data_IF_205628941439
#
_entry.id   IF_205628941439
#
_cell.length_a   1.000
_cell.length_b   1.000
_cell.length_c   1.000
_cell.angle_alpha   90.00
_cell.angle_beta   90.00
_cell.angle_gamma   90.00
#
_symmetry.space_group_name_H-M   'P 1'
#
loop_
_entity.id
_entity.type
_entity.pdbx_description
1 polymer ?
#
# COMPACT_ATOMS: atom_id res chain seq x y z
N UNK A 1 -5.01 5.39 -3.24
CA UNK A 1 -5.44 5.76 -4.62
C UNK A 1 -4.65 5.60 -5.72
N UNK A 2 -2.82 5.12 -5.99
CA UNK A 2 -2.68 4.62 -6.97
C UNK A 2 -3.06 3.06 -7.36
N UNK A 3 -3.57 2.31 -6.48
CA UNK A 3 -4.11 1.19 -6.66
C UNK A 3 -5.20 1.19 -7.40
N UNK A 4 -5.94 1.77 -6.70
CA UNK A 4 -7.61 2.02 -7.40
C UNK A 4 -7.72 2.59 -8.96
N UNK A 5 -6.93 3.75 -9.17
CA UNK A 5 -6.70 4.31 -10.56
C UNK A 5 -5.80 3.07 -11.57
N UNK A 6 -5.04 1.87 -11.07
CA UNK A 6 -4.54 1.13 -12.06
C UNK A 6 -5.52 0.19 -11.82
N UNK A 7 -6.70 0.00 -11.14
CA UNK A 7 -7.80 -1.30 -11.48
C UNK A 7 -6.94 -2.91 -10.91
N UNK A 8 -5.74 -2.31 -9.72
CA UNK A 8 -5.10 -3.29 -9.19
C UNK A 8 -5.70 -3.54 -7.60
N UNK A 9 -6.43 -3.11 -7.46
CA UNK A 9 -7.34 -3.90 -6.10
C UNK A 9 -8.16 -4.64 -5.99
N UNK A 10 -8.32 -5.86 -5.26
CA UNK A 10 -8.52 -6.99 -5.08
C UNK A 10 -10.22 -7.16 -5.02
N UNK A 11 -10.64 -6.41 -6.07
CA UNK A 11 -12.37 -6.22 -6.29
C UNK A 11 -12.96 -7.91 -6.91
N UNK A 12 -13.87 -7.85 -6.56
CA UNK A 12 -14.35 -9.61 -6.97
C UNK A 12 -13.94 -9.81 -8.49
N UNK A 13 -14.29 -9.00 -9.23
CA UNK A 13 -13.71 -8.73 -10.68
C UNK A 13 -12.34 -9.12 -11.39
N UNK A 14 -11.95 -8.22 -10.11
CA UNK A 14 -10.07 -8.96 -10.44
C UNK A 14 -10.07 -9.98 -9.52
N UNK A 15 -10.09 -10.45 -8.70
CA UNK A 15 -10.08 -11.72 -8.19
C UNK A 15 -10.31 -12.86 -9.11
N UNK A 16 -11.72 -12.80 -9.72
CA UNK A 16 -12.36 -13.82 -10.75
C UNK A 16 -11.39 -13.92 -11.33
N UNK A 17 -10.65 -12.84 -12.24
CA UNK A 17 -10.30 -12.81 -13.53
C UNK A 17 -8.80 -13.42 -13.41
N UNK A 18 -8.13 -13.68 -12.12
CA UNK A 18 -7.18 -14.21 -11.25
C UNK A 18 -7.43 -15.71 -11.04
N UNK A 19 -8.51 -16.09 -10.97
CA UNK A 19 -9.55 -17.65 -10.73
C UNK A 19 -9.33 -17.42 -9.19
N UNK A 20 -9.30 -16.90 -8.38
CA UNK A 20 -8.95 -16.94 -6.54
C UNK A 20 -10.82 -17.26 -6.59
N UNK A 21 -11.47 -16.43 -7.32
CA UNK A 21 -13.21 -16.53 -6.75
C UNK A 21 -13.96 -17.29 -7.77
N UNK A 22 -15.22 -17.44 -7.78
CA UNK A 22 -16.03 -18.13 -8.46
C UNK A 22 -16.83 -17.19 -8.98
N UNK A 23 -17.24 -16.30 -8.85
CA UNK A 23 -18.04 -15.21 -8.76
C UNK A 23 -17.61 -13.46 -9.01
N UNK A 24 -18.40 -12.84 -9.75
CA UNK A 24 -17.67 -11.25 -10.24
C UNK A 24 -18.89 -10.41 -9.35
N UNK A 25 -20.03 -10.86 -9.06
CA UNK A 25 -20.85 -10.18 -8.43
C UNK A 25 -20.38 -9.31 -6.54
N UNK A 26 -20.94 -8.44 -6.79
CA UNK A 26 -20.52 -7.52 -5.28
C UNK A 26 -21.36 -8.40 -3.98
N UNK A 27 -20.35 -8.74 -3.22
CA UNK A 27 -21.02 -9.64 -2.12
C UNK A 27 -21.98 -8.89 -1.02
N UNK A 28 -22.01 -7.55 -1.05
CA UNK A 28 -22.86 -6.28 -0.41
C UNK A 28 -24.14 -5.96 -1.02
N UNK A 29 -24.20 -5.77 -2.54
CA UNK A 29 -25.74 -5.59 -3.08
C UNK A 29 -26.14 -6.81 -3.93
N UNK A 30 -25.28 -7.92 -4.02
CA UNK A 30 -25.77 -9.33 -4.80
C UNK A 30 -25.80 -8.90 -5.90
N UNK A 31 -26.09 -7.55 -6.60
CA UNK A 31 -26.96 -7.41 -8.16
C UNK A 31 -25.95 -6.83 -8.99
N UNK A 32 -24.40 -6.24 -8.51
CA UNK A 32 -23.42 -6.12 -9.83
C UNK A 32 -22.49 -6.64 -9.67
N UNK A 33 -21.42 -6.57 -10.67
CA UNK A 33 -20.25 -6.92 -10.96
C UNK A 33 -19.42 -6.11 -9.79
N UNK A 34 -18.53 -6.72 -9.15
CA UNK A 34 -17.77 -5.56 -7.89
C UNK A 34 -16.36 -5.35 -8.82
N UNK A 35 -16.33 -4.10 -9.66
CA UNK A 35 -15.03 -3.41 -10.03
C UNK A 35 -14.65 -2.58 -9.14
N UNK A 36 -13.37 -1.86 -9.63
CA UNK A 36 -12.87 -0.51 -8.79
C UNK A 36 -14.25 0.47 -8.50
N UNK A 37 -14.67 0.84 -9.56
CA UNK A 37 -15.96 2.30 -9.46
C UNK A 37 -17.17 1.73 -8.87
N UNK A 38 -17.59 0.38 -8.80
CA UNK A 38 -18.62 0.31 -7.93
C UNK A 38 -18.43 -0.38 -6.23
N UNK A 39 -17.31 -0.45 -6.46
CA UNK A 39 -16.74 -1.10 -4.84
C UNK A 39 -16.81 0.19 -3.89
N UNK A 40 -16.66 1.40 -4.43
CA UNK A 40 -16.31 2.17 -3.89
C UNK A 40 -17.69 3.86 -4.32
N UNK A 41 -18.59 3.95 -5.53
CA UNK A 41 -19.24 4.65 -5.80
C UNK A 41 -20.49 4.24 -6.23
N UNK A 42 -20.70 3.70 -7.13
CA UNK A 42 -21.60 2.98 -7.54
C UNK A 42 -22.69 1.98 -7.17
N UNK A 43 -22.44 1.22 -5.60
CA UNK A 43 -22.84 0.41 -5.04
C UNK A 43 -24.10 1.20 -4.26
N UNK A 44 -25.18 0.36 -4.33
CA UNK A 44 -26.18 0.98 -3.42
C UNK A 44 -26.57 0.83 -2.20
N UNK A 45 -25.36 0.03 -1.42
CA UNK A 45 -25.17 -0.07 0.02
C UNK A 45 -24.39 1.26 0.65
N UNK A 46 -23.81 1.52 -0.31
CA UNK A 46 -23.38 2.47 -0.33
C UNK A 46 -23.49 4.37 -0.48
N UNK A 47 -24.73 4.56 -1.61
CA UNK A 47 -25.27 5.50 -2.31
C UNK A 47 -25.60 6.36 -1.89
N UNK A 48 -26.03 6.08 -0.41
CA UNK A 48 -26.57 7.65 1.28
C UNK A 48 -25.35 8.17 1.46
N UNK A 49 -23.51 7.09 1.32
CA UNK A 49 -22.67 8.22 1.52
C UNK A 49 -22.27 9.37 0.72
N UNK A 50 -22.87 8.97 -0.54
CA UNK A 50 -22.60 10.11 -1.75
C UNK A 50 -23.65 11.27 -1.65
N UNK A 51 -25.04 11.23 -0.99
CA UNK A 51 -26.24 11.81 -1.26
C UNK A 51 -26.02 12.80 0.00
N UNK A 52 -25.05 12.77 1.02
CA UNK A 52 -24.88 13.33 2.42
C UNK A 52 -24.67 14.59 2.40
N UNK A 53 -23.70 14.72 0.97
CA UNK A 53 -23.09 16.07 0.35
C UNK A 53 -23.40 16.42 -0.76
N UNK A 54 -24.66 17.16 -0.73
CA UNK A 54 -24.90 17.87 -2.44
C UNK A 54 -24.14 18.27 -3.49
N UNK A 55 -22.62 18.53 -2.68
CA UNK A 55 -21.81 19.35 -4.36
C UNK A 55 -20.56 17.86 -4.58
N UNK A 56 -21.04 16.65 -4.02
CA UNK A 56 -20.96 15.48 -4.94
C UNK A 56 -20.98 15.25 -6.10
N UNK A 57 -22.79 15.58 -6.23
CA UNK A 57 -23.81 15.04 -7.46
C UNK A 57 -23.35 16.06 -8.56
N UNK A 58 -22.60 17.32 -7.91
CA UNK A 58 -22.08 18.74 -8.09
C UNK A 58 -21.20 19.14 -9.07
N UNK A 59 -20.14 17.94 -8.41
CA UNK A 59 -18.94 18.05 -9.29
C UNK A 59 -18.73 16.68 -10.13
N UNK A 60 -19.21 14.90 -9.40
CA UNK A 60 -19.13 14.39 -9.75
C UNK A 60 -19.52 14.07 -11.62
N UNK A 61 -19.11 13.20 -12.65
CA UNK A 61 -20.11 13.19 -13.30
C UNK A 61 -21.37 12.35 -13.78
N UNK A 62 -22.19 12.21 -13.89
CA UNK A 62 -23.82 11.70 -13.96
C UNK A 62 -23.71 9.83 -14.02
N UNK A 63 -22.67 9.77 -15.10
CA UNK A 63 -22.10 8.22 -15.48
C UNK A 63 -20.55 8.28 -15.82
N UNK A 64 -19.79 8.03 -14.64
CA UNK A 64 -18.14 7.74 -14.80
C UNK A 64 -17.67 6.58 -15.13
N UNK A 65 -17.28 6.28 -16.52
CA UNK A 65 -17.07 5.01 -17.05
C UNK A 65 -15.72 4.46 -16.40
N UNK A 66 -15.17 5.24 -15.21
CA UNK A 66 -14.02 4.71 -15.01
C UNK A 66 -13.60 5.37 -13.48
N UNK A 67 -12.96 4.99 -12.55
CA UNK A 67 -12.52 6.01 -11.62
C UNK A 67 -11.39 6.90 -11.64
N UNK A 68 -10.72 6.94 -12.49
CA UNK A 68 -9.77 8.04 -13.34
C UNK A 68 -10.51 9.44 -13.76
N UNK A 69 -11.81 8.79 -14.08
CA UNK A 69 -12.37 10.01 -14.85
C UNK A 69 -13.35 10.44 -13.25
N UNK A 70 -14.03 9.36 -12.71
CA UNK A 70 -14.23 10.55 -11.24
C UNK A 70 -13.20 11.48 -10.45
N UNK A 71 -12.49 10.76 -9.84
CA UNK A 71 -11.06 11.09 -9.37
C UNK A 71 -11.03 13.00 -9.93
N UNK A 72 -10.65 12.85 -11.15
CA UNK A 72 -10.25 13.81 -11.83
C UNK A 72 -11.60 14.92 -11.63
N UNK A 73 -12.43 14.77 -11.94
CA UNK A 73 -13.95 15.83 -11.49
C UNK A 73 -13.43 16.25 -9.99
N UNK A 74 -13.31 15.70 -9.32
CA UNK A 74 -12.85 16.38 -7.99
C UNK A 74 -11.83 16.92 -8.26
N UNK A 75 -10.66 16.24 -8.70
CA UNK A 75 -9.24 16.94 -8.38
C UNK A 75 -8.90 18.72 -9.27
N UNK A 76 -9.57 18.35 -10.53
CA UNK A 76 -10.07 19.76 -11.54
C UNK A 76 -11.25 20.84 -10.79
N UNK A 77 -12.03 20.71 -9.61
CA UNK A 77 -12.69 21.43 -9.01
C UNK A 77 -11.77 22.02 -7.74
N UNK A 78 -11.16 23.47 -8.17
CA UNK A 78 -10.65 24.01 -7.12
C UNK A 78 -10.77 24.43 -5.67
N UNK A 79 -12.05 23.96 -5.67
CA UNK A 79 -12.79 23.99 -4.22
C UNK A 79 -11.93 23.29 -3.29
N UNK A 80 -11.95 24.18 -1.95
CA UNK A 80 -10.56 24.15 -0.96
C UNK A 80 -11.11 22.53 -0.19
N UNK A 81 -10.01 21.57 0.09
CA UNK A 81 -10.89 19.87 0.51
C UNK A 81 -11.60 19.42 0.12
N UNK A 82 -12.14 19.52 -0.83
CA UNK A 82 -13.53 18.70 -1.58
C UNK A 82 -12.10 17.46 -2.53
N UNK A 83 -11.29 17.41 -2.61
CA UNK A 83 -10.53 15.95 -3.42
C UNK A 83 -10.39 15.44 -2.30
N UNK A 84 -9.96 16.52 -1.23
CA UNK A 84 -9.18 15.32 -0.09
C UNK A 84 -10.24 14.61 0.59
N UNK A 85 -11.07 15.34 1.02
CA UNK A 85 -12.57 14.64 1.16
C UNK A 85 -13.26 13.47 0.51
N UNK A 86 -12.99 13.53 -1.35
CA UNK A 86 -13.59 12.22 -1.71
C UNK A 86 -12.68 11.53 -1.63
N UNK A 87 -10.87 11.80 -1.23
CA UNK A 87 -10.04 10.49 -1.57
C UNK A 87 -10.16 9.44 -0.38
N UNK A 88 -10.38 10.39 0.83
CA UNK A 88 -10.29 10.05 1.97
C UNK A 88 -11.61 9.00 2.41
N UNK A 89 -12.72 9.62 1.79
CA UNK A 89 -14.01 8.77 1.74
C UNK A 89 -14.15 7.65 0.99
N UNK A 90 -13.33 7.45 -0.06
CA UNK A 90 -12.94 6.35 -1.30
C UNK A 90 -11.93 5.76 -0.19
N UNK A 91 -11.07 5.80 0.42
CA UNK A 91 -10.47 5.27 1.23
C UNK A 91 -11.28 4.52 2.46
N UNK A 92 -11.93 5.06 3.29
CA UNK A 92 -13.01 4.42 4.30
C UNK A 92 -14.03 3.78 3.78
N UNK A 93 -15.01 3.82 2.65
CA UNK A 93 -15.45 2.74 1.84
C UNK A 93 -14.60 1.75 1.69
N UNK A 94 -13.57 1.51 1.21
CA UNK A 94 -12.39 0.64 0.82
C UNK A 94 -12.33 -0.24 1.98
N UNK A 95 -11.63 0.10 2.85
CA UNK A 95 -11.54 -0.13 4.42
C UNK A 95 -12.80 -0.97 4.82
N UNK A 96 -13.65 -0.24 4.96
CA UNK A 96 -15.02 -0.68 5.62
C UNK A 96 -15.64 -2.40 4.14
N UNK A 97 -15.29 -1.72 3.26
CA UNK A 97 -15.61 -3.35 2.45
C UNK A 97 -14.75 -4.90 3.00
N UNK A 98 -13.78 -4.11 3.28
CA UNK A 98 -12.19 -5.18 3.66
C UNK A 98 -12.72 -5.69 5.04
N UNK A 99 -13.39 -4.97 5.83
CA UNK A 99 -13.94 -5.15 7.40
C UNK A 99 -14.96 -6.36 7.01
N UNK A 100 -16.12 -5.71 6.53
CA UNK A 100 -16.95 -6.94 5.90
C UNK A 100 -16.40 -8.12 5.24
N UNK A 101 -15.90 -8.49 4.37
CA UNK A 101 -15.21 -9.62 3.65
C UNK A 101 -14.12 -10.47 4.69
N UNK A 102 -13.67 -9.75 5.94
CA UNK A 102 -12.94 -10.86 7.21
C UNK A 102 -13.51 -10.74 7.98
N UNK A 103 -14.58 -10.63 7.97
CA UNK A 103 -15.61 -10.68 9.74
C UNK A 103 -15.06 -9.38 10.49
N UNK A 104 -14.71 -8.26 10.43
CA UNK A 104 -14.41 -7.38 11.25
C UNK A 104 -15.92 -6.50 11.27
N UNK A 105 -15.36 -6.22 12.52
CA UNK A 105 -16.86 -4.53 12.48
C UNK A 105 -16.34 -3.31 11.20
N UNK A 106 -17.23 -3.45 11.05
CA UNK A 106 -17.07 -2.69 10.11
C UNK A 106 -17.44 -0.96 10.31
N UNK A 107 -16.94 0.38 9.83
CA UNK A 107 -17.75 1.62 10.45
C UNK A 107 -18.60 1.65 9.42
N UNK A 108 -19.97 1.97 10.52
CA UNK A 108 -20.79 2.38 10.03
C UNK A 108 -20.97 3.44 8.92
N UNK A 109 -22.06 3.42 7.79
CA UNK A 109 -22.44 4.07 6.39
C UNK A 109 -22.52 5.05 6.98
N UNK A 110 -22.71 5.70 7.79
CA UNK A 110 -23.60 7.31 8.01
C UNK A 110 -22.08 7.65 9.11
N UNK A 111 -21.17 7.03 9.26
CA UNK A 111 -19.85 7.76 9.93
C UNK A 111 -19.08 8.23 9.24
N UNK A 112 -19.19 7.94 7.75
CA UNK A 112 -18.29 7.83 6.71
C UNK A 112 -17.68 9.49 6.62
N UNK A 113 -18.71 10.18 5.82
CA UNK A 113 -18.72 11.50 6.25
C UNK A 113 -18.05 12.05 7.48
N UNK A 114 -18.43 12.34 8.45
CA UNK A 114 -17.94 12.62 10.20
C UNK A 114 -16.64 12.36 10.00
N UNK A 115 -16.05 10.84 9.70
CA UNK A 115 -14.66 10.27 9.55
C UNK A 115 -13.74 10.98 9.11
N UNK A 116 -14.08 11.24 7.73
CA UNK A 116 -13.37 11.82 6.63
C UNK A 116 -12.94 13.19 7.29
N UNK A 117 -13.96 14.32 7.63
CA UNK A 117 -14.25 15.68 8.06
C UNK A 117 -12.69 15.27 9.24
N UNK A 118 -12.88 14.57 10.15
CA UNK A 118 -12.24 14.28 11.37
C UNK A 118 -10.41 13.76 11.37
N UNK A 119 -10.75 13.21 10.16
CA UNK A 119 -9.00 12.71 9.74
C UNK A 119 -8.57 13.85 8.84
N UNK A 120 -9.36 14.61 7.99
CA UNK A 120 -8.87 15.93 7.57
C UNK A 120 -8.21 16.50 8.35
N UNK A 121 -8.87 16.98 9.64
CA UNK A 121 -8.64 18.21 10.44
C UNK A 121 -7.60 17.32 11.20
N UNK A 122 -7.28 16.55 11.63
CA UNK A 122 -6.01 15.68 12.74
C UNK A 122 -4.81 15.81 11.53
N UNK A 123 -4.92 15.75 10.18
CA UNK A 123 -3.72 15.98 9.12
C UNK A 123 -3.71 17.04 9.21
N UNK A 124 -4.37 18.31 9.06
CA UNK A 124 -4.29 19.70 8.93
C UNK A 124 -3.51 20.54 10.15
N UNK A 125 -4.13 19.95 11.55
CA UNK A 125 -3.03 20.20 12.49
C UNK A 125 -2.26 19.64 12.91
N UNK A 126 -2.04 18.62 12.47
CA UNK A 126 -0.24 17.56 12.63
C UNK A 126 0.59 18.32 11.85
N UNK A 127 0.44 19.43 10.59
CA UNK A 127 1.02 19.98 9.48
C UNK A 127 1.39 21.53 10.21
N UNK A 128 0.33 21.95 11.45
CA UNK A 128 0.26 22.90 11.68
C UNK A 128 1.12 23.24 13.25
N UNK A 129 1.40 22.07 13.79
CA UNK A 129 1.61 22.10 15.43
C UNK A 129 3.37 21.76 15.59
N UNK A 130 3.90 21.50 14.06
CA UNK A 130 5.50 21.20 14.11
C UNK A 130 5.82 22.31 13.58
N UNK A 131 7.05 23.15 13.61
CA UNK A 131 7.79 23.80 13.04
C UNK A 131 9.23 22.98 12.10
N UNK A 132 8.71 22.63 10.92
CA UNK A 132 9.01 21.52 10.19
C UNK A 132 10.58 21.25 10.81
N UNK A 133 10.73 19.90 11.52
CA UNK A 133 11.62 19.14 11.93
C UNK A 133 12.61 19.69 10.50
N UNK A 134 14.26 20.19 10.84
CA UNK A 134 14.85 19.89 9.89
C UNK A 134 15.16 19.46 9.05
N UNK A 135 14.99 19.61 7.81
CA UNK A 135 14.55 18.30 6.80
C UNK A 135 16.21 17.47 7.16
N UNK A 136 15.31 16.25 7.17
CA UNK A 136 16.55 15.02 7.35
C UNK A 136 17.00 15.37 6.44
N UNK A 137 18.77 14.89 6.72
CA UNK A 137 19.55 15.40 6.16
C UNK A 137 19.38 14.64 4.69
N UNK A 138 19.75 15.11 3.36
CA UNK A 138 18.93 14.32 2.19
C UNK A 138 19.87 12.75 2.61
N UNK A 139 18.23 12.12 2.16
CA UNK A 139 18.46 10.21 2.15
C UNK A 139 19.64 9.93 1.55
N UNK A 140 21.01 9.33 2.75
CA UNK A 140 22.13 9.41 2.17
C UNK A 140 22.18 8.25 0.98
N UNK A 141 22.31 8.77 -0.34
CA UNK A 141 22.59 8.27 -1.57
C UNK A 141 23.33 6.69 -1.34
N UNK A 142 22.95 5.83 -1.47
CA UNK A 142 23.85 4.21 -1.32
C UNK A 142 25.60 5.41 -2.17
N UNK A 143 26.23 4.47 -1.42
CA UNK A 143 27.73 5.09 -1.76
C UNK A 143 28.30 3.35 -1.61
N UNK A 144 29.31 3.18 -2.57
CA UNK A 144 30.55 2.49 -2.77
C UNK A 144 31.47 2.40 -1.17
N UNK A 145 31.96 1.56 -0.62
CA UNK A 145 33.19 1.82 0.21
C UNK A 145 33.95 2.04 -0.01
N UNK A 146 35.04 2.18 1.08
CA UNK A 146 36.22 3.11 0.47
C UNK A 146 37.26 2.13 -0.37
N UNK A 147 38.13 2.87 -0.99
CA UNK A 147 39.06 2.00 -2.05
C UNK A 147 40.11 0.90 -0.61
N UNK A 148 39.63 -0.35 -1.46
CA UNK A 148 40.66 -1.76 -0.77
C UNK A 148 39.42 -2.19 0.56
N UNK A 149 37.98 -2.18 0.39
CA UNK A 149 37.29 -2.87 0.94
C UNK A 149 35.98 -2.91 0.34
N UNK A 150 35.34 -3.42 1.17
CA UNK A 150 34.15 -4.29 0.19
C UNK A 150 33.20 -4.19 1.38
N UNK A 151 31.97 -4.05 0.64
CA UNK A 151 30.20 -3.51 1.06
C UNK A 151 29.67 -4.57 0.97
N UNK A 152 29.17 -5.15 1.88
CA UNK A 152 28.36 -6.60 2.22
C UNK A 152 27.24 -5.99 2.29
N UNK A 153 25.88 -6.28 1.50
CA UNK A 153 24.31 -5.93 1.95
C UNK A 153 23.87 -7.27 1.83
N UNK A 154 23.43 -7.40 3.07
CA UNK A 154 21.92 -8.43 3.85
C UNK A 154 20.55 -8.10 3.66
N UNK A 155 20.09 -8.74 3.60
CA UNK A 155 18.13 -9.12 3.79
C UNK A 155 18.25 -10.52 4.36
N UNK A 156 16.72 -10.52 4.71
CA UNK A 156 16.19 -12.07 5.06
C UNK A 156 14.48 -11.90 4.80
N UNK A 157 14.00 -12.60 3.78
CA UNK A 157 12.30 -12.90 3.96
C UNK A 157 12.08 -13.76 4.14
N UNK A 158 10.98 -13.32 4.86
CA UNK A 158 9.56 -14.50 4.78
C UNK A 158 8.67 -15.33 4.16
N UNK A 159 8.69 -16.29 3.74
CA UNK A 159 7.85 -16.53 2.89
C UNK A 159 6.43 -17.70 3.50
N UNK A 160 5.38 -16.67 4.17
CA UNK A 160 4.87 -17.75 5.31
C UNK A 160 4.12 -18.84 4.14
N UNK A 161 3.72 -19.06 3.14
CA UNK A 161 2.58 -19.92 2.62
C UNK A 161 4.06 -20.92 2.23
N UNK A 162 5.08 -21.19 2.18
CA UNK A 162 6.20 -21.92 2.12
C UNK A 162 6.94 -22.71 3.49
N UNK A 163 6.47 -22.00 4.64
CA UNK A 163 7.17 -21.82 5.88
C UNK A 163 8.64 -21.83 6.08
N UNK A 164 9.15 -21.06 5.04
CA UNK A 164 10.63 -20.65 4.50
C UNK A 164 10.64 -19.51 5.01
N UNK A 165 11.96 -19.53 5.02
CA UNK A 165 13.10 -17.63 5.08
C UNK A 165 13.65 -18.07 3.97
N UNK A 166 14.35 -16.85 3.61
CA UNK A 166 15.05 -16.56 2.66
C UNK A 166 16.24 -15.96 2.80
N UNK A 167 17.53 -15.75 2.09
CA UNK A 167 18.68 -14.62 3.08
C UNK A 167 19.42 -14.68 1.80
N UNK A 168 19.35 -13.03 1.38
CA UNK A 168 20.06 -12.72 0.13
C UNK A 168 21.43 -11.55 0.85
N UNK A 169 22.49 -11.94 0.27
CA UNK A 169 23.52 -11.33 0.39
C UNK A 169 24.07 -10.94 -0.99
N UNK A 170 24.85 -9.83 -1.06
CA UNK A 170 25.58 -9.21 -2.26
C UNK A 170 27.01 -8.19 -1.84
N UNK A 171 28.02 -9.08 -1.97
CA UNK A 171 29.11 -8.04 -2.12
C UNK A 171 29.60 -7.05 -3.38
N UNK A 172 30.04 -6.09 -2.48
CA UNK A 172 30.31 -5.35 -3.94
C UNK A 172 32.10 -4.70 -3.55
N UNK A 173 32.63 -4.31 -4.56
CA UNK A 173 33.76 -3.62 -4.59
C UNK A 173 33.45 -1.97 -4.27
N UNK A 174 35.06 -1.48 -4.15
CA UNK A 174 34.93 -0.09 -3.77
C UNK A 174 34.04 1.19 -5.11
N UNK A 175 34.54 0.17 -6.50
CA UNK A 175 33.46 0.86 -7.50
C UNK A 175 31.99 0.45 -7.76
N UNK A 176 31.86 -0.15 -6.65
CA UNK A 176 29.81 -0.58 -6.94
C UNK A 176 29.79 -1.84 -7.42
N UNK A 177 30.81 -2.43 -8.26
CA UNK A 177 29.95 -3.42 -8.95
C UNK A 177 30.02 -4.64 -7.87
N UNK A 178 29.20 -5.64 -8.35
CA UNK A 178 29.09 -6.93 -7.78
C UNK A 178 29.95 -8.13 -7.65
N UNK A 179 30.94 -8.14 -7.05
CA UNK A 179 31.87 -9.25 -6.78
C UNK A 179 31.64 -10.74 -6.39
N UNK A 180 30.37 -10.71 -5.68
CA UNK A 180 29.62 -12.31 -5.44
C UNK A 180 28.01 -11.65 -4.54
N UNK A 181 27.15 -12.63 -4.97
CA UNK A 181 25.92 -13.07 -4.56
C UNK A 181 25.81 -14.37 -4.32
N UNK A 182 24.99 -14.34 -3.16
CA UNK A 182 24.40 -15.48 -2.26
C UNK A 182 22.84 -15.11 -2.25
N UNK A 183 22.04 -16.46 -2.18
CA UNK A 183 20.99 -16.62 -2.10
C UNK A 183 20.89 -17.79 -1.72
N UNK A 184 20.03 -18.04 -0.36
CA UNK A 184 20.14 -19.35 0.41
C UNK A 184 18.78 -19.11 1.11
N UNK A 185 17.50 -20.45 1.11
CA UNK A 185 16.48 -20.47 1.90
C UNK A 185 17.37 -21.31 2.81
N UNK A 186 16.47 -20.55 3.98
CA UNK A 186 16.49 -21.27 5.58
C UNK A 186 15.40 -21.26 6.40
N UNK A 187 14.94 -22.77 7.45
CA UNK A 187 13.78 -22.63 8.16
C UNK A 187 13.52 -20.86 9.02
N UNK A 188 11.80 -20.78 8.74
CA UNK A 188 11.64 -19.85 9.42
C UNK A 188 12.30 -19.32 11.11
N UNK A 189 13.05 -18.37 11.26
CA UNK A 189 13.09 -18.20 12.86
C UNK A 189 12.12 -17.66 13.71
N UNK A 190 12.17 -17.82 14.80
CA UNK A 190 11.24 -17.68 15.61
C UNK A 190 10.72 -15.81 16.06
N UNK A 191 12.13 -15.32 15.27
CA UNK A 191 11.45 -13.94 15.50
C UNK A 191 12.16 -13.35 14.40
N UNK A 192 11.89 -11.73 13.97
CA UNK A 192 12.41 -10.89 12.66
C UNK A 192 14.06 -10.77 13.28
N UNK A 193 14.36 -10.62 13.82
CA UNK A 193 15.32 -10.24 14.54
C UNK A 193 16.55 -11.48 14.72
N UNK A 194 16.13 -12.39 15.32
CA UNK A 194 16.69 -14.01 14.51
C UNK A 194 17.21 -14.06 13.39
N UNK A 195 15.82 -14.08 12.75
CA UNK A 195 15.93 -13.94 11.25
C UNK A 195 16.97 -12.85 10.51
N UNK A 196 17.17 -11.64 10.85
CA UNK A 196 18.31 -11.05 10.61
C UNK A 196 19.61 -10.75 11.11
N UNK A 197 19.30 -11.33 12.06
CA UNK A 197 21.15 -11.79 12.84
C UNK A 197 21.52 -13.65 12.13
N UNK A 198 20.49 -14.11 12.17
CA UNK A 198 21.09 -15.29 10.96
C UNK A 198 22.00 -14.72 9.27
N UNK A 199 20.90 -13.84 8.86
CA UNK A 199 21.72 -13.38 7.19
C UNK A 199 22.74 -12.27 7.96
N UNK A 200 22.88 -11.83 8.86
CA UNK A 200 24.48 -11.21 8.86
C UNK A 200 25.64 -12.33 9.36
N UNK A 201 25.14 -13.69 10.10
CA UNK A 201 26.44 -14.21 10.00
C UNK A 201 26.41 -15.28 8.94
N UNK A 202 25.46 -15.22 7.86
CA UNK A 202 25.61 -16.00 6.34
C UNK A 202 25.99 -15.04 5.63
N UNK A 203 26.15 -13.70 5.65
CA UNK A 203 26.90 -12.39 4.85
C UNK A 203 28.54 -12.83 5.46
N UNK A 204 28.37 -13.10 6.87
CA UNK A 204 30.04 -12.70 7.36
C UNK A 204 30.56 -14.36 6.55
N UNK A 205 29.88 -14.92 6.94
CA UNK A 205 30.73 -16.58 6.51
C UNK A 205 30.77 -16.16 4.99
N UNK A 206 30.23 -15.84 4.06
CA UNK A 206 29.88 -15.63 2.45
C UNK A 206 30.85 -15.03 2.18
N UNK A 207 31.45 -13.49 2.67
CA UNK A 207 32.44 -13.11 2.52
C UNK A 207 34.02 -13.35 2.84
N UNK A 208 34.20 -14.36 3.71
CA UNK A 208 35.49 -15.32 3.90
C UNK A 208 35.28 -16.47 2.74
N UNK A 209 34.47 -16.96 2.57
CA UNK A 209 34.55 -17.85 1.65
C UNK A 209 34.89 -17.50 0.29
N UNK A 210 34.26 -16.22 0.41
CA UNK A 210 34.86 -15.52 -1.19
C UNK A 210 36.52 -14.80 -1.28
N UNK A 211 36.91 -14.68 -0.13
CA UNK A 211 38.31 -14.50 -0.08
C UNK A 211 38.09 -12.85 0.41
N UNK A 212 37.13 -12.39 1.17
CA UNK A 212 37.09 -10.95 1.24
C UNK A 212 37.35 -10.89 2.97
N UNK A 213 38.68 -10.74 2.92
CA UNK A 213 39.31 -10.09 4.55
C UNK A 213 39.88 -9.05 4.65
#
# INVERSE_FOLDING_TARGET
MWRICNNVLPTMMNLYWRQIVPSVCCALCNALPKDSLHAVWSCETISSVWSTLEWFHQTAPPHPNSFIELLSSFLFNREEFKAEIFVIMVWLLWNRRNAVQFGHPPLPVASICSSAGSYLQEFLQAQNDEPNPPRPPPMQQWRPSDPQCFKVNFDAAVFRRLTLAGIGVIARNHDGEAVGALSSPIPVAQSVADLEALACLKAAQFALEIGLT
#
